data_IF_918777194994
#
_entry.id   IF_918777194994
#
_cell.length_a   1.000
_cell.length_b   1.000
_cell.length_c   1.000
_cell.angle_alpha   90.00
_cell.angle_beta   90.00
_cell.angle_gamma   90.00
#
_symmetry.space_group_name_H-M   'P 1'
#
loop_
_entity.id
_entity.type
_entity.pdbx_description
1 polymer ?
#
# COMPACT_ATOMS: atom_id res chain seq x y z
N UNK A 1 -5.39 20.77 -6.40
CA UNK A 1 -4.59 19.40 -6.51
C UNK A 1 -4.88 19.49 -5.08
N UNK A 2 -5.43 18.11 -4.91
CA UNK A 2 -5.12 17.66 -3.61
C UNK A 2 -4.25 16.50 -3.40
N UNK A 3 -3.07 15.86 -2.87
CA UNK A 3 -2.50 15.17 -2.46
C UNK A 3 -2.99 14.36 -1.14
N UNK A 4 -2.47 12.66 -1.23
CA UNK A 4 -2.69 12.34 0.08
C UNK A 4 -1.29 10.72 -0.16
N UNK A 5 -0.66 11.42 0.65
CA UNK A 5 0.42 10.01 0.97
C UNK A 5 -0.54 8.89 2.27
N UNK A 6 -0.42 7.95 1.84
CA UNK A 6 -1.33 6.87 2.49
C UNK A 6 0.27 5.78 3.10
N UNK A 7 0.82 5.49 3.63
CA UNK A 7 1.64 4.41 4.08
C UNK A 7 1.28 3.47 5.15
N UNK A 8 0.94 2.31 4.80
CA UNK A 8 1.05 1.28 4.99
C UNK A 8 2.25 0.53 5.55
N UNK A 9 2.42 -0.21 6.93
CA UNK A 9 3.27 -1.12 7.26
C UNK A 9 2.78 -2.80 7.36
N UNK A 10 3.10 -3.83 7.07
CA UNK A 10 2.64 -4.87 7.01
C UNK A 10 4.00 -6.03 8.01
N UNK A 11 2.96 -6.53 8.44
CA UNK A 11 3.37 -8.32 9.31
C UNK A 11 3.40 -9.23 8.35
N UNK A 12 4.20 -10.09 7.85
CA UNK A 12 4.22 -11.47 7.32
C UNK A 12 4.73 -12.69 7.84
N UNK A 13 3.49 -13.16 8.88
CA UNK A 13 3.85 -14.15 9.64
C UNK A 13 4.06 -15.47 8.60
N UNK A 14 5.30 -16.42 8.90
CA UNK A 14 5.69 -17.33 7.87
C UNK A 14 6.21 -17.45 7.29
N UNK A 15 6.51 -15.79 6.39
CA UNK A 15 7.24 -15.63 5.27
C UNK A 15 8.51 -15.96 5.42
N UNK A 16 9.15 -16.73 4.43
CA UNK A 16 10.79 -17.77 5.05
C UNK A 16 11.62 -17.10 3.82
N UNK A 17 11.02 -16.09 3.11
CA UNK A 17 12.14 -15.57 1.93
C UNK A 17 11.92 -14.32 1.42
N UNK A 18 12.64 -13.77 1.33
CA UNK A 18 12.25 -12.25 0.00
C UNK A 18 11.48 -12.73 -1.26
N UNK A 19 11.99 -13.86 -1.84
CA UNK A 19 10.77 -14.55 -2.86
C UNK A 19 9.55 -14.22 -2.51
N UNK A 20 9.47 -15.19 -1.36
CA UNK A 20 8.27 -15.61 -1.36
C UNK A 20 7.31 -13.98 -0.53
N UNK A 21 7.70 -12.94 -0.09
CA UNK A 21 7.81 -11.61 0.28
C UNK A 21 6.93 -10.92 -1.14
N UNK A 22 7.95 -10.93 -2.17
CA UNK A 22 7.47 -10.78 -3.07
C UNK A 22 6.38 -10.60 -4.12
N UNK A 23 6.24 -12.42 -3.75
CA UNK A 23 4.62 -13.13 -4.13
C UNK A 23 3.77 -12.58 -3.66
N UNK A 24 3.91 -13.08 -1.93
CA UNK A 24 2.69 -12.28 -1.05
C UNK A 24 2.14 -10.87 -1.58
N UNK A 25 3.02 -9.66 -1.53
CA UNK A 25 3.07 -8.40 -1.67
C UNK A 25 3.16 -7.85 -3.05
N UNK A 26 3.18 -8.86 -4.52
CA UNK A 26 3.07 -8.79 -5.47
C UNK A 26 2.10 -7.54 -6.08
N UNK A 27 0.62 -8.79 -5.62
CA UNK A 27 -0.23 -8.08 -5.61
C UNK A 27 -0.98 -6.39 -5.97
N UNK A 28 -0.16 -5.98 -4.48
CA UNK A 28 -0.58 -4.39 -4.62
C UNK A 28 0.09 -3.47 -6.00
N UNK A 29 1.10 -4.09 -6.39
CA UNK A 29 1.58 -3.09 -8.20
C UNK A 29 1.02 -3.66 -9.00
N UNK A 30 0.60 -4.65 -9.09
CA UNK A 30 -0.56 -4.97 -10.22
C UNK A 30 -2.10 -4.17 -9.58
N UNK A 31 -2.47 -4.26 -8.99
CA UNK A 31 -3.71 -3.86 -8.81
C UNK A 31 -3.77 -2.41 -8.61
N UNK A 32 -3.25 -1.32 -8.13
CA UNK A 32 -3.11 -0.70 -7.83
C UNK A 32 -2.36 0.38 -8.87
N UNK A 33 -1.35 0.16 -9.25
CA UNK A 33 -0.35 0.60 -10.26
C UNK A 33 -0.76 0.70 -10.98
N UNK A 34 -2.03 0.76 -11.95
CA UNK A 34 -2.41 0.48 -13.13
C UNK A 34 -3.79 1.92 -12.65
N UNK A 35 -4.00 2.30 -11.82
CA UNK A 35 -4.56 3.55 -11.60
C UNK A 35 -3.84 5.11 -12.16
N UNK A 36 -4.21 5.72 -12.73
CA UNK A 36 -3.83 6.78 -12.74
C UNK A 36 -3.36 7.71 -12.31
N UNK A 37 -4.56 7.87 -11.17
CA UNK A 37 -4.33 8.84 -10.17
C UNK A 37 -3.49 8.42 -8.80
N UNK A 38 -2.96 6.93 -8.92
CA UNK A 38 -1.94 6.27 -7.88
C UNK A 38 -0.52 5.97 -8.22
N UNK A 39 0.32 6.48 -7.59
CA UNK A 39 1.63 5.96 -7.45
C UNK A 39 1.61 4.74 -6.48
N UNK A 40 2.62 3.64 -6.62
CA UNK A 40 2.62 2.83 -5.74
C UNK A 40 4.16 2.18 -5.68
N UNK A 41 4.57 2.03 -4.29
CA UNK A 41 5.60 1.37 -4.37
C UNK A 41 6.12 0.56 -3.11
N UNK A 42 7.29 0.13 -2.86
CA UNK A 42 7.29 -0.74 -2.01
C UNK A 42 8.29 -0.42 -1.27
N UNK A 43 8.05 1.05 0.43
CA UNK A 43 8.67 2.33 0.65
C UNK A 43 9.83 1.87 1.55
N UNK A 44 9.42 0.46 1.97
CA UNK A 44 10.44 0.08 3.71
C UNK A 44 10.29 -1.44 3.47
N UNK A 45 11.38 -1.64 4.24
CA UNK A 45 11.50 -2.86 4.59
C UNK A 45 11.78 -3.99 4.15
N UNK A 46 12.64 -3.72 2.60
CA UNK A 46 13.11 -4.24 1.33
C UNK A 46 13.99 -5.52 1.83
N UNK A 47 14.83 -5.39 2.73
CA UNK A 47 15.92 -6.88 3.06
C UNK A 47 15.33 -7.32 4.37
N UNK A 48 14.02 -7.15 4.72
CA UNK A 48 13.66 -8.09 5.63
C UNK A 48 12.09 -8.74 5.10
N UNK A 49 12.06 -10.29 5.00
CA UNK A 49 11.16 -11.01 4.25
C UNK A 49 9.79 -10.97 5.78
N UNK A 50 9.60 -10.81 6.61
CA UNK A 50 8.50 -10.85 7.55
C UNK A 50 8.03 -9.61 7.80
N UNK A 51 8.36 -8.62 7.67
CA UNK A 51 7.91 -7.09 6.66
C UNK A 51 8.04 -6.85 5.89
N UNK A 52 7.02 -5.44 5.28
CA UNK A 52 6.94 -4.85 4.28
C UNK A 52 6.35 -3.16 4.73
N UNK A 53 6.73 -1.89 4.33
CA UNK A 53 6.34 -0.93 3.96
C UNK A 53 5.86 -0.58 2.74
N UNK A 54 4.49 -0.14 2.62
CA UNK A 54 4.43 0.37 0.89
C UNK A 54 3.40 1.48 1.49
N UNK A 55 3.83 2.53 0.35
CA UNK A 55 3.50 3.96 0.45
C UNK A 55 2.78 4.28 -1.15
N UNK A 56 1.57 4.70 -1.01
CA UNK A 56 0.64 5.29 -2.20
C UNK A 56 0.48 6.48 -1.88
N UNK A 57 0.67 7.52 -3.49
CA UNK A 57 0.45 8.51 -3.66
C UNK A 57 -0.76 8.76 -4.27
N UNK A 58 -1.49 9.49 -3.68
CA UNK A 58 -2.99 9.72 -4.58
C UNK A 58 -3.02 11.43 -5.27
N UNK A 59 -3.25 11.93 -6.04
CA UNK A 59 -3.25 12.67 -6.75
C UNK A 59 -4.88 13.06 -7.25
N UNK A 60 -6.02 14.41 -6.49
CA UNK A 60 -7.26 14.42 -7.32
C UNK A 60 -7.10 15.94 -7.20
N UNK A 61 -8.50 15.98 -8.00
CA UNK A 61 -9.14 17.40 -8.56
C UNK A 61 -9.94 17.94 -7.05
N UNK A 62 -9.95 16.87 -5.90
CA UNK A 62 -10.96 17.32 -4.93
C UNK A 62 -10.32 16.84 -3.59
N UNK A 63 -10.47 17.29 -2.13
CA UNK A 63 -10.18 16.45 -1.47
C UNK A 63 -11.16 14.91 -0.85
N UNK A 64 -12.41 15.36 -1.22
CA UNK A 64 -13.15 14.12 -0.98
C UNK A 64 -13.02 13.04 -1.65
N UNK A 65 -12.39 13.46 -3.42
CA UNK A 65 -12.11 12.14 -4.42
C UNK A 65 -11.10 11.77 -3.41
N UNK A 66 -9.83 12.15 -3.19
CA UNK A 66 -8.83 11.57 -2.43
C UNK A 66 -9.04 10.81 -1.20
N UNK A 67 -9.66 11.49 -0.45
CA UNK A 67 -10.13 10.64 0.56
C UNK A 67 -10.80 9.51 0.50
N UNK A 68 -11.66 9.80 -0.67
CA UNK A 68 -12.14 8.64 -1.08
C UNK A 68 -11.48 7.11 -1.69
N UNK A 69 -11.07 7.37 -2.01
CA UNK A 69 -9.59 6.39 -3.03
C UNK A 69 -8.41 6.08 -1.73
N UNK A 70 -8.53 7.17 -1.07
CA UNK A 70 -7.95 6.09 0.61
C UNK A 70 -8.49 5.41 1.19
N UNK A 71 -9.47 5.87 1.19
CA UNK A 71 -10.60 4.65 2.09
C UNK A 71 -10.75 3.11 0.90
N UNK A 72 -11.17 3.46 -0.02
CA UNK A 72 -10.83 2.42 -1.37
C UNK A 72 -9.92 1.11 -1.16
N UNK A 73 -8.53 2.00 -1.02
CA UNK A 73 -7.33 1.14 -0.86
C UNK A 73 -6.95 0.66 0.24
N UNK A 74 -7.37 1.14 1.46
CA UNK A 74 -7.32 0.39 2.61
C UNK A 74 -8.18 -0.83 2.53
N UNK A 75 -9.93 -0.61 2.60
CA UNK A 75 -10.86 -1.47 2.53
C UNK A 75 -10.18 -3.05 1.59
N UNK A 76 -9.37 -2.39 0.40
CA UNK A 76 -8.92 -3.49 -0.97
C UNK A 76 -7.70 -4.15 0.08
N UNK A 77 -6.74 -3.65 0.13
CA UNK A 77 -5.76 -3.73 0.98
C UNK A 77 -5.69 -5.56 1.53
N UNK A 78 -6.69 -5.39 2.94
CA UNK A 78 -6.71 -6.26 3.17
C UNK A 78 -7.53 -7.89 2.88
N UNK A 79 -7.87 -7.54 1.50
CA UNK A 79 -8.07 -8.46 0.76
C UNK A 79 -7.22 -9.05 -0.18
N UNK A 80 -6.28 -8.26 -0.41
CA UNK A 80 -5.23 -8.59 -1.61
C UNK A 80 -4.10 -8.84 -1.37
N UNK A 81 -3.83 -8.85 0.18
CA UNK A 81 -2.54 -9.27 0.48
C UNK A 81 -2.64 -10.17 1.75
N UNK A 82 -1.71 -11.67 1.32
CA UNK A 82 -1.59 -12.80 2.41
C UNK A 82 -0.34 -11.64 3.69
N UNK A 83 -0.77 -10.69 4.32
CA UNK A 83 0.22 -10.10 5.02
C UNK A 83 -0.86 -9.35 6.76
N UNK A 84 -0.67 -9.43 7.74
CA UNK A 84 -1.64 -8.25 8.16
C UNK A 84 -0.76 -6.69 8.46
N UNK A 85 -1.94 -5.97 8.47
CA UNK A 85 -1.56 -4.50 8.24
C UNK A 85 -1.46 -4.51 9.99
N UNK A 86 -0.45 -3.59 10.09
CA UNK A 86 -0.07 -3.39 11.49
C UNK A 86 0.00 -1.39 11.81
N UNK A 87 0.10 -0.93 10.73
CA UNK A 87 0.15 0.83 11.08
C UNK A 87 -0.52 1.15 9.63
N UNK A 88 -1.25 2.62 9.50
CA UNK A 88 -2.06 3.16 8.57
C UNK A 88 -1.48 4.57 8.53
N UNK A 89 -0.91 5.30 8.08
CA UNK A 89 -0.26 6.53 7.93
C UNK A 89 -1.39 7.16 6.99
N UNK A 90 -1.53 8.62 6.92
CA UNK A 90 -2.19 9.42 6.35
C UNK A 90 -1.42 10.77 6.45
N UNK A 91 -1.16 11.22 5.41
CA UNK A 91 -0.79 12.65 5.31
C UNK A 91 -1.23 13.37 4.13
N UNK A 92 -1.94 14.44 4.10
CA UNK A 92 -2.67 15.31 3.42
C UNK A 92 -1.71 16.33 3.08
N UNK A 93 -1.61 16.94 1.72
CA UNK A 93 -1.00 18.14 1.09
C UNK A 93 -1.54 18.69 0.11
#
# INVERSE_FOLDING_TARGET
MHIAILTLTFSLPGCGSLKEKRQRMGGLHARFGNTPSVAVCESGGRARHDASEWTFVIVGLSKREVESQCREIEEKIERIVDARVMNIEREFV
#
